data_IF_089396198559
#
_entry.id   IF_089396198559
#
_cell.length_a   1.000
_cell.length_b   1.000
_cell.length_c   1.000
_cell.angle_alpha   90.00
_cell.angle_beta   90.00
_cell.angle_gamma   90.00
#
_symmetry.space_group_name_H-M   'P 1'
#
loop_
_entity.id
_entity.type
_entity.pdbx_description
1 polymer ?
#
# COMPACT_ATOMS: atom_id res chain seq x y z
N UNK A 1 3.87 45.03 14.76
CA UNK A 1 4.81 44.42 15.60
C UNK A 1 6.45 44.24 14.27
N UNK A 2 6.91 44.81 14.68
CA UNK A 2 8.39 45.14 14.07
C UNK A 2 9.26 43.63 14.55
N UNK A 3 9.64 42.94 13.85
CA UNK A 3 10.45 42.00 13.97
C UNK A 3 12.23 42.65 13.67
N UNK A 4 12.39 42.25 14.89
CA UNK A 4 13.65 42.35 15.91
C UNK A 4 14.49 41.19 15.17
N UNK A 5 15.34 40.88 13.94
CA UNK A 5 16.25 39.69 13.35
C UNK A 5 17.13 39.72 14.56
N UNK A 6 17.00 39.06 15.50
CA UNK A 6 17.95 38.66 16.36
C UNK A 6 19.03 39.15 16.41
N UNK A 7 19.88 39.68 16.68
CA UNK A 7 21.42 39.35 15.51
C UNK A 7 21.77 38.55 16.31
N UNK A 8 23.25 38.28 15.35
CA UNK A 8 23.55 36.42 15.93
C UNK A 8 24.32 36.31 17.42
N UNK A 9 24.28 34.73 17.56
CA UNK A 9 25.07 34.50 18.72
C UNK A 9 26.50 35.38 18.29
N UNK A 10 27.52 34.84 19.54
CA UNK A 10 28.57 35.64 19.25
C UNK A 10 29.53 34.29 18.69
N UNK A 11 29.07 32.76 19.02
CA UNK A 11 29.93 31.86 18.21
C UNK A 11 28.60 31.30 17.55
N UNK A 12 28.81 30.11 16.12
CA UNK A 12 28.69 29.12 15.53
C UNK A 12 28.79 27.73 16.17
N UNK A 13 27.78 27.33 16.53
CA UNK A 13 27.84 26.00 17.43
C UNK A 13 28.63 24.64 16.59
N UNK A 14 28.63 25.15 15.51
CA UNK A 14 29.61 23.77 13.97
C UNK A 14 30.70 24.17 14.20
N UNK A 15 30.80 25.48 14.00
CA UNK A 15 32.68 25.72 13.74
C UNK A 15 33.13 26.95 14.55
N UNK A 16 32.53 27.21 16.01
CA UNK A 16 33.18 27.94 16.88
C UNK A 16 33.48 29.96 16.47
N UNK A 17 33.51 29.57 15.25
CA UNK A 17 33.51 31.22 14.27
C UNK A 17 32.46 32.01 15.04
N UNK A 18 33.15 33.41 15.55
CA UNK A 18 32.33 34.77 15.12
C UNK A 18 31.00 34.72 14.05
N UNK A 19 29.70 35.05 15.09
CA UNK A 19 28.54 34.73 13.82
C UNK A 19 28.66 36.42 13.39
N UNK A 20 29.23 36.87 12.22
CA UNK A 20 29.41 38.15 12.21
C UNK A 20 28.26 38.52 10.88
N UNK A 21 27.93 37.54 10.15
CA UNK A 21 26.86 37.31 8.86
C UNK A 21 26.25 36.44 8.92
N UNK A 22 25.51 35.93 8.58
CA UNK A 22 24.64 34.78 7.73
C UNK A 22 24.70 34.04 8.41
N UNK A 23 23.62 33.65 9.75
CA UNK A 23 23.65 32.73 10.49
C UNK A 23 21.70 32.38 10.33
N UNK A 24 21.28 31.41 11.08
CA UNK A 24 19.73 30.85 11.29
C UNK A 24 19.91 30.27 12.27
N UNK A 25 19.26 30.48 12.93
CA UNK A 25 18.51 30.02 14.47
C UNK A 25 17.90 28.60 14.02
N UNK A 26 18.34 27.21 14.67
CA UNK A 26 17.74 26.35 14.62
C UNK A 26 16.24 26.21 15.70
N UNK A 27 15.42 25.98 15.33
CA UNK A 27 13.81 26.28 16.07
C UNK A 27 13.93 24.91 16.91
N UNK A 28 14.81 23.69 16.94
CA UNK A 28 14.66 22.20 17.39
C UNK A 28 15.27 22.53 19.01
N UNK A 29 16.94 22.70 18.66
CA UNK A 29 18.15 23.06 19.91
C UNK A 29 18.61 24.69 20.06
N UNK A 30 17.55 25.69 19.67
CA UNK A 30 17.55 27.30 19.52
C UNK A 30 18.95 27.77 19.36
N UNK A 31 20.22 26.67 18.98
CA UNK A 31 21.30 27.26 18.57
C UNK A 31 21.51 27.65 17.25
N UNK A 32 22.49 28.59 16.83
CA UNK A 32 22.70 29.65 15.95
C UNK A 32 23.50 28.80 15.21
N UNK A 33 23.31 28.37 13.54
CA UNK A 33 24.45 27.97 12.82
C UNK A 33 24.70 28.63 11.53
N UNK A 34 26.15 28.77 10.94
CA UNK A 34 25.98 29.34 9.70
C UNK A 34 25.48 28.78 8.22
N UNK A 35 25.17 29.97 7.53
CA UNK A 35 24.73 29.24 6.50
C UNK A 35 25.96 28.52 5.57
N UNK A 36 27.10 29.19 5.96
CA UNK A 36 27.77 27.78 5.40
C UNK A 36 28.51 26.74 6.17
N UNK A 37 28.02 26.61 7.31
CA UNK A 37 28.02 25.06 7.98
C UNK A 37 27.02 24.08 7.59
N UNK A 38 25.78 24.77 7.18
CA UNK A 38 24.96 23.70 6.33
C UNK A 38 25.00 23.78 5.10
N UNK A 39 24.34 22.78 4.52
CA UNK A 39 24.43 23.05 2.64
C UNK A 39 23.29 23.97 2.26
N UNK A 40 23.72 24.92 3.20
CA UNK A 40 22.68 26.00 2.47
C UNK A 40 23.02 27.28 1.16
N UNK A 41 22.35 26.59 -0.04
CA UNK A 41 22.44 27.36 -0.90
C UNK A 41 21.86 29.21 -0.82
N UNK A 42 22.18 30.09 -1.02
CA UNK A 42 21.89 31.55 -1.42
C UNK A 42 20.19 31.06 -1.53
N UNK A 43 19.73 30.92 -2.82
CA UNK A 43 18.57 30.30 -3.10
C UNK A 43 17.72 29.64 -1.74
N UNK A 44 18.52 28.68 -1.01
CA UNK A 44 17.60 28.17 0.16
C UNK A 44 17.23 29.31 0.77
N UNK A 45 18.47 30.01 1.34
CA UNK A 45 18.70 30.54 2.69
C UNK A 45 17.88 32.18 2.08
N UNK A 46 17.37 32.46 0.87
CA UNK A 46 16.37 33.06 0.72
C UNK A 46 14.52 32.57 0.71
N UNK A 47 14.56 31.14 0.52
CA UNK A 47 13.40 30.68 1.02
C UNK A 47 12.82 30.57 2.39
N UNK A 48 14.51 30.35 3.11
CA UNK A 48 13.89 30.01 4.75
C UNK A 48 13.87 31.50 5.41
N UNK A 49 14.47 32.55 4.79
CA UNK A 49 13.94 34.03 5.18
C UNK A 49 12.69 34.24 5.41
N UNK A 50 11.27 33.58 4.36
CA UNK A 50 10.18 33.63 4.56
C UNK A 50 9.28 33.75 6.14
N UNK A 51 8.78 34.37 6.54
CA UNK A 51 8.58 34.42 7.58
C UNK A 51 7.81 33.70 8.49
N UNK A 52 7.58 32.74 9.41
CA UNK A 52 6.93 31.74 10.02
C UNK A 52 7.32 30.40 9.29
N UNK A 53 8.54 30.34 8.58
CA UNK A 53 9.33 28.95 8.99
C UNK A 53 9.94 28.87 9.61
N UNK A 54 10.28 26.75 10.05
CA UNK A 54 10.80 26.31 11.32
C UNK A 54 12.16 25.77 10.64
N UNK A 55 13.06 26.33 10.51
CA UNK A 55 14.33 25.69 10.39
C UNK A 55 15.12 24.40 11.21
N UNK A 56 15.57 23.29 11.17
CA UNK A 56 16.67 22.32 12.34
C UNK A 56 17.50 22.04 11.38
N UNK A 57 18.69 22.22 12.81
CA UNK A 57 20.09 21.99 12.22
C UNK A 57 20.57 20.93 12.09
N UNK A 58 21.23 20.32 11.23
CA UNK A 58 21.65 18.81 11.03
C UNK A 58 21.45 17.79 12.34
N UNK A 59 21.87 18.20 13.41
CA UNK A 59 21.95 17.44 15.12
C UNK A 59 20.25 17.32 15.31
N UNK A 60 19.49 18.05 15.28
CA UNK A 60 18.09 18.16 15.13
C UNK A 60 17.28 17.86 13.99
N UNK A 61 17.70 17.35 12.75
CA UNK A 61 16.85 16.16 11.72
C UNK A 61 18.17 14.89 11.65
N UNK A 62 19.15 14.43 12.20
CA UNK A 62 19.78 13.38 11.88
C UNK A 62 19.86 12.75 13.13
N UNK A 63 19.91 11.59 13.04
CA UNK A 63 20.29 10.32 14.24
C UNK A 63 21.04 9.56 13.72
N UNK A 64 22.24 9.33 13.98
CA UNK A 64 23.72 8.34 13.99
C UNK A 64 23.67 8.99 12.03
N UNK A 65 23.95 9.64 11.52
CA UNK A 65 24.17 10.52 10.31
C UNK A 65 22.90 10.38 9.42
N UNK A 66 21.78 9.66 9.76
CA UNK A 66 21.79 9.02 8.78
C UNK A 66 19.72 10.30 8.95
N UNK A 67 19.27 11.10 7.98
CA UNK A 67 18.13 11.34 7.96
C UNK A 67 16.93 11.03 9.11
N UNK A 68 16.67 11.69 10.24
CA UNK A 68 16.09 10.76 10.84
C UNK A 68 14.52 11.22 10.49
N UNK A 69 14.33 10.40 9.69
CA UNK A 69 12.14 10.24 8.95
C UNK A 69 11.47 10.21 10.03
N UNK A 70 11.56 9.36 11.29
CA UNK A 70 10.52 8.84 12.30
C UNK A 70 9.86 10.25 13.05
N UNK A 71 11.30 11.52 13.17
CA UNK A 71 11.30 12.93 13.78
C UNK A 71 10.65 13.64 12.71
N UNK A 72 10.89 13.90 11.44
CA UNK A 72 9.93 14.41 10.63
C UNK A 72 8.49 13.83 10.11
N UNK A 73 8.49 12.93 10.32
CA UNK A 73 6.85 12.27 10.30
C UNK A 73 6.21 12.49 11.71
N UNK A 74 6.69 12.90 12.64
CA UNK A 74 5.94 13.06 14.33
C UNK A 74 5.82 14.68 14.03
N UNK A 75 6.91 15.56 13.78
CA UNK A 75 6.30 16.79 13.25
C UNK A 75 5.14 17.16 12.59
N UNK A 76 5.57 16.36 11.10
CA UNK A 76 3.81 16.52 10.16
C UNK A 76 2.48 16.24 10.51
N UNK A 77 2.92 14.94 11.35
CA UNK A 77 1.37 14.42 12.11
C UNK A 77 1.12 15.55 13.14
N UNK A 78 1.68 16.50 13.86
CA UNK A 78 1.36 16.91 15.11
C UNK A 78 0.24 18.11 14.39
N UNK A 79 0.75 18.24 12.99
CA UNK A 79 -0.34 19.52 12.42
C UNK A 79 -1.50 19.08 11.51
N UNK A 80 -1.73 18.01 11.48
CA UNK A 80 -2.70 17.17 11.03
C UNK A 80 -4.18 17.31 11.81
N UNK A 81 -5.01 18.28 11.12
CA UNK A 81 -6.43 18.35 11.54
C UNK A 81 -5.66 20.12 12.09
N UNK A 82 -4.84 20.53 12.07
CA UNK A 82 -4.72 21.98 12.67
C UNK A 82 -5.40 23.02 11.30
N UNK A 83 -5.07 24.32 11.53
CA UNK A 83 -5.62 25.17 11.00
C UNK A 83 -4.96 25.35 9.99
N UNK A 84 -5.29 25.59 8.41
CA UNK A 84 -4.67 25.49 7.24
C UNK A 84 -3.12 26.56 6.90
N UNK A 85 -2.93 27.61 8.04
CA UNK A 85 -1.63 28.08 8.02
C UNK A 85 -0.56 27.29 8.65
N UNK A 86 -0.86 26.57 10.18
CA UNK A 86 -0.04 26.39 10.30
C UNK A 86 0.69 25.11 9.82
N UNK A 87 -0.82 24.07 9.47
CA UNK A 87 -0.09 23.02 8.62
C UNK A 87 0.40 22.98 7.55
N UNK A 88 0.46 24.18 6.36
CA UNK A 88 1.31 24.89 5.73
C UNK A 88 2.72 25.46 6.27
N UNK A 89 2.79 25.67 6.89
CA UNK A 89 4.29 26.18 7.12
C UNK A 89 4.59 25.34 7.30
N UNK A 90 4.12 24.07 8.40
CA UNK A 90 4.86 23.28 8.94
C UNK A 90 5.57 21.89 7.89
N UNK A 91 4.60 22.09 6.69
CA UNK A 91 4.90 21.05 5.71
C UNK A 91 5.85 21.92 4.48
N UNK A 92 6.06 23.25 4.53
CA UNK A 92 6.86 23.50 3.67
C UNK A 92 8.17 23.98 4.30
N UNK A 93 8.68 24.06 6.12
CA UNK A 93 9.35 23.85 6.52
C UNK A 93 10.12 22.06 6.34
N UNK A 94 9.47 21.61 6.25
CA UNK A 94 9.66 19.76 5.91
C UNK A 94 10.08 19.69 4.76
N UNK A 95 9.31 20.07 3.42
CA UNK A 95 10.18 20.32 2.39
C UNK A 95 11.28 21.14 2.13
N UNK A 96 11.74 22.07 2.95
CA UNK A 96 12.59 22.83 2.56
C UNK A 96 13.91 21.83 2.94
N UNK A 97 13.92 21.26 4.41
CA UNK A 97 14.53 20.32 5.34
C UNK A 97 15.05 19.60 4.01
N UNK A 98 14.68 19.10 3.57
CA UNK A 98 14.87 17.86 2.46
C UNK A 98 15.56 18.12 1.51
N UNK A 99 15.25 19.57 0.88
CA UNK A 99 16.10 20.59 -0.33
C UNK A 99 17.75 20.48 0.34
N UNK A 100 17.67 21.20 1.80
CA UNK A 100 18.38 21.48 2.34
C UNK A 100 19.18 20.62 2.71
N UNK A 101 19.17 19.54 3.49
CA UNK A 101 19.93 18.33 3.53
C UNK A 101 20.16 17.41 2.81
N UNK A 102 19.96 17.49 1.16
CA UNK A 102 19.83 16.71 -0.01
C UNK A 102 19.29 15.63 0.42
N UNK A 103 17.82 15.43 0.35
CA UNK A 103 17.79 14.15 1.10
C UNK A 103 17.11 13.44 -0.51
N UNK A 104 17.34 12.99 -1.21
CA UNK A 104 17.09 12.84 -2.37
C UNK A 104 15.95 11.93 -2.38
N UNK A 105 14.81 12.16 -3.55
CA UNK A 105 13.74 10.86 -3.97
C UNK A 105 14.78 10.41 -5.12
N UNK A 106 14.68 9.02 -4.54
CA UNK A 106 14.96 7.93 -5.25
C UNK A 106 14.52 8.01 -6.59
N UNK A 107 15.49 8.32 -7.62
CA UNK A 107 15.11 8.01 -9.24
C UNK A 107 14.93 6.46 -9.28
N UNK A 108 14.04 5.94 -10.27
CA UNK A 108 13.98 4.59 -10.67
C UNK A 108 15.38 3.88 -11.29
N UNK A 109 16.00 2.99 -10.38
CA UNK A 109 16.83 2.71 -10.87
C UNK A 109 16.65 1.40 -11.36
N UNK A 110 16.66 0.42 -12.52
CA UNK A 110 16.29 -0.69 -12.86
C UNK A 110 18.53 -1.58 -12.37
N UNK A 111 18.41 -1.25 -11.34
CA UNK A 111 19.30 -1.98 -10.73
C UNK A 111 18.71 -3.33 -10.84
N UNK A 112 19.23 -4.11 -11.62
CA UNK A 112 18.72 -5.62 -11.71
C UNK A 112 19.33 -6.46 -10.43
N UNK A 113 18.93 -6.29 -8.97
CA UNK A 113 19.46 -7.10 -7.88
C UNK A 113 18.34 -8.12 -7.84
N UNK A 114 18.84 -9.04 -7.99
CA UNK A 114 18.38 -10.87 -7.53
C UNK A 114 17.51 -10.53 -6.44
N UNK A 115 16.06 -10.86 -6.44
CA UNK A 115 15.39 -10.74 -5.13
C UNK A 115 15.00 -12.00 -4.52
N UNK A 116 15.00 -12.41 -3.72
CA UNK A 116 14.19 -13.58 -2.97
C UNK A 116 12.52 -13.57 -3.09
N UNK A 117 11.97 -14.49 -3.79
CA UNK A 117 10.79 -14.39 -4.59
C UNK A 117 9.87 -14.97 -3.22
N UNK A 118 8.75 -14.28 -3.11
CA UNK A 118 8.01 -13.93 -2.04
C UNK A 118 6.98 -14.96 -1.91
N UNK A 119 6.87 -16.30 -0.99
CA UNK A 119 6.18 -17.65 -0.94
C UNK A 119 4.98 -17.64 -1.10
N UNK A 120 4.38 -16.48 -0.43
CA UNK A 120 2.84 -16.51 -0.30
C UNK A 120 2.06 -16.26 -1.38
N UNK A 121 2.66 -15.25 -2.09
CA UNK A 121 2.07 -14.01 -2.76
C UNK A 121 2.55 -14.95 -4.11
N UNK A 122 3.64 -15.62 -4.71
CA UNK A 122 3.31 -16.60 -5.65
C UNK A 122 2.65 -17.71 -5.17
N UNK A 123 2.30 -17.92 -4.68
CA UNK A 123 1.04 -19.13 -3.97
C UNK A 123 -0.46 -18.53 -4.78
N UNK A 124 -0.35 -17.34 -4.10
CA UNK A 124 -1.39 -16.56 -4.61
C UNK A 124 -1.53 -16.50 -6.10
N UNK A 125 -0.53 -16.01 -7.03
CA UNK A 125 -0.44 -15.75 -8.28
C UNK A 125 -0.45 -17.26 -9.39
N UNK A 126 0.09 -18.05 -8.29
CA UNK A 126 -0.38 -19.76 -8.44
C UNK A 126 -2.02 -20.40 -9.00
N UNK A 127 -2.62 -19.90 -7.77
CA UNK A 127 -3.45 -20.36 -8.22
C UNK A 127 -4.86 -18.76 -8.65
N UNK A 128 -4.49 -18.07 -8.13
CA UNK A 128 -5.84 -16.81 -9.19
C UNK A 128 -5.37 -16.15 -10.62
N UNK A 129 -3.86 -16.46 -11.12
CA UNK A 129 -3.17 -15.72 -12.08
C UNK A 129 -2.00 -16.36 -13.07
N UNK A 130 -2.12 -17.38 -12.84
CA UNK A 130 -0.77 -18.48 -12.85
C UNK A 130 -0.04 -17.95 -14.76
N UNK A 131 -0.52 -17.19 -15.26
CA UNK A 131 0.21 -16.87 -16.39
C UNK A 131 1.01 -15.59 -16.39
N UNK A 132 0.41 -14.35 -15.27
CA UNK A 132 1.36 -13.73 -14.09
C UNK A 132 2.85 -14.02 -13.81
N UNK A 133 2.63 -15.23 -12.77
CA UNK A 133 3.61 -15.87 -12.40
C UNK A 133 5.21 -16.67 -13.33
N UNK A 134 4.46 -16.93 -14.59
CA UNK A 134 5.47 -17.69 -15.59
C UNK A 134 6.20 -16.02 -16.00
N UNK A 135 5.44 -14.78 -16.36
CA UNK A 135 6.30 -13.78 -16.65
C UNK A 135 7.14 -12.95 -15.27
N UNK A 136 6.59 -12.97 -14.26
CA UNK A 136 7.03 -11.92 -13.16
C UNK A 136 7.03 -12.85 -12.03
N UNK A 137 7.84 -12.55 -11.04
CA UNK A 137 7.78 -13.18 -9.70
C UNK A 137 7.78 -11.98 -8.75
N UNK A 138 7.13 -12.20 -7.53
CA UNK A 138 6.24 -11.36 -6.25
C UNK A 138 8.25 -11.35 -5.35
N UNK A 139 8.64 -10.49 -5.02
CA UNK A 139 9.62 -10.29 -4.63
C UNK A 139 9.23 -10.03 -3.27
N UNK A 140 9.78 -10.52 -1.96
CA UNK A 140 9.50 -10.55 -0.46
C UNK A 140 9.78 -8.93 -0.33
N UNK A 141 8.55 -8.46 1.01
CA UNK A 141 8.09 -7.41 1.23
C UNK A 141 8.51 -7.36 2.83
N UNK A 142 8.85 -7.10 3.64
CA UNK A 142 8.98 -7.09 5.07
C UNK A 142 7.67 -6.78 5.78
N UNK A 143 6.42 -7.43 6.28
CA UNK A 143 5.36 -8.02 6.29
C UNK A 143 4.65 -6.85 7.51
N UNK A 144 4.69 -5.80 7.48
CA UNK A 144 4.21 -4.39 8.58
C UNK A 144 3.09 -3.82 7.97
N UNK A 145 2.65 -2.84 8.44
CA UNK A 145 1.76 -1.38 7.87
C UNK A 145 2.81 -0.86 6.72
N UNK A 146 3.92 -0.83 6.80
CA UNK A 146 4.50 -0.16 6.07
C UNK A 146 5.05 -0.69 4.50
N UNK A 147 4.21 -1.73 4.49
CA UNK A 147 4.72 -2.75 3.46
C UNK A 147 4.46 -2.37 1.79
N UNK A 148 3.45 -0.88 1.05
CA UNK A 148 3.14 -0.53 0.56
C UNK A 148 4.49 0.41 -0.08
N UNK A 149 4.98 1.12 0.78
CA UNK A 149 5.90 1.67 0.58
C UNK A 149 7.72 1.46 1.03
N UNK A 150 8.11 0.14 1.75
CA UNK A 150 8.75 -1.12 1.61
C UNK A 150 8.66 -1.60 0.29
N UNK A 151 7.49 -2.10 -0.36
CA UNK A 151 7.12 -2.29 -1.84
C UNK A 151 7.72 -1.49 -2.49
N UNK A 152 7.14 -0.13 -2.79
CA UNK A 152 7.60 0.25 -3.82
C UNK A 152 9.39 1.20 -3.87
N UNK A 153 9.73 1.40 -2.55
CA UNK A 153 11.50 1.28 -2.57
C UNK A 153 12.13 0.23 -2.46
N UNK A 154 11.34 -0.91 -3.02
CA UNK A 154 12.35 -2.14 -3.06
C UNK A 154 12.26 -1.99 -5.22
N UNK A 155 10.81 -1.39 -5.07
CA UNK A 155 10.72 -1.58 -7.10
C UNK A 155 12.09 -0.88 -7.57
N UNK A 156 11.99 0.58 -6.91
CA UNK A 156 12.47 1.66 -7.50
C UNK A 156 14.32 1.62 -7.03
N UNK A 157 14.99 1.54 -6.16
CA UNK A 157 16.09 1.01 -5.16
C UNK A 157 16.44 -0.36 -5.07
N UNK A 158 16.11 -1.27 -5.25
CA UNK A 158 16.58 -2.62 -4.84
C UNK A 158 15.97 -2.96 -3.71
N UNK A 159 16.36 -1.91 -2.69
CA UNK A 159 15.90 -1.94 -0.89
C UNK A 159 14.98 -1.29 -0.39
N UNK A 160 14.75 -1.97 0.61
CA UNK A 160 13.52 -1.64 1.68
C UNK A 160 14.01 0.11 2.16
N UNK A 161 14.94 0.33 2.23
CA UNK A 161 15.65 1.46 3.07
C UNK A 161 15.34 2.64 3.21
N UNK A 162 14.31 3.11 1.91
CA UNK A 162 13.89 4.28 1.41
C UNK A 162 12.50 4.75 2.12
N UNK A 163 12.06 3.35 2.96
CA UNK A 163 10.28 3.50 3.05
C UNK A 163 9.90 4.69 4.16
N UNK A 164 10.32 5.23 5.35
CA UNK A 164 9.88 6.26 6.16
C UNK A 164 10.14 7.35 5.23
N UNK A 165 11.40 7.71 4.32
CA UNK A 165 11.72 8.67 3.45
C UNK A 165 10.32 8.66 2.40
N UNK A 166 10.09 7.93 2.21
CA UNK A 166 8.85 7.63 1.34
C UNK A 166 7.22 8.25 1.89
N UNK A 167 7.16 7.68 2.93
CA UNK A 167 5.94 8.17 4.07
C UNK A 167 5.95 9.86 4.43
N UNK A 168 7.72 10.03 4.93
CA UNK A 168 7.41 11.39 4.70
C UNK A 168 7.33 12.25 3.48
N UNK A 169 7.63 12.21 2.26
CA UNK A 169 7.32 12.74 1.25
C UNK A 169 5.54 12.44 0.78
N UNK A 170 5.26 11.26 1.30
CA UNK A 170 4.19 11.55 0.89
C UNK A 170 2.49 12.14 1.62
N UNK A 171 3.10 12.47 2.59
CA UNK A 171 2.64 13.00 3.77
C UNK A 171 2.79 14.69 3.35
N UNK A 172 3.88 14.75 2.99
CA UNK A 172 4.41 16.54 2.13
C UNK A 172 3.45 16.75 1.23
N UNK A 173 3.45 15.50 0.12
CA UNK A 173 2.42 15.92 -0.74
C UNK A 173 1.12 15.92 -0.53
N UNK A 174 0.34 15.13 0.12
CA UNK A 174 -1.20 15.20 1.03
C UNK A 174 -1.21 16.69 1.66
N UNK A 175 -0.83 16.92 2.32
CA UNK A 175 -0.65 17.93 2.96
C UNK A 175 -0.64 19.19 2.34
N UNK A 176 -0.09 19.34 1.25
CA UNK A 176 0.53 20.47 0.25
C UNK A 176 -0.43 20.70 -0.43
N UNK A 177 -1.02 19.42 -1.04
CA UNK A 177 -2.00 20.09 -2.21
C UNK A 177 -3.44 18.84 -1.80
N UNK A 178 -3.97 19.36 -0.79
CA UNK A 178 -5.36 18.94 -0.14
C UNK A 178 -6.41 19.32 -1.25
N UNK A 179 -6.20 19.45 -2.51
CA UNK A 179 -7.40 19.77 -3.41
C UNK A 179 -7.57 18.02 -4.28
N UNK A 180 -6.14 17.58 -4.05
CA UNK A 180 -6.47 16.32 -4.73
C UNK A 180 -6.56 14.83 -3.76
N UNK A 181 -7.02 14.82 -2.01
CA UNK A 181 -7.02 14.07 -1.43
C UNK A 181 -8.22 14.75 -0.59
N UNK A 182 -8.71 15.58 -0.66
CA UNK A 182 -9.65 16.11 0.53
C UNK A 182 -10.84 16.32 -0.30
N UNK A 183 -11.74 15.12 -0.48
CA UNK A 183 -13.25 15.69 -1.30
C UNK A 183 -14.29 16.50 -0.67
N UNK A 184 -14.06 17.20 0.78
CA UNK A 184 -14.39 18.73 0.85
C UNK A 184 -13.76 19.54 0.06
N UNK A 185 -12.65 19.40 -0.13
CA UNK A 185 -11.86 20.60 -1.01
C UNK A 185 -12.89 20.98 -1.76
N UNK A 186 -12.98 22.53 -1.94
CA UNK A 186 -13.81 23.46 -3.10
C UNK A 186 -13.42 23.39 -4.67
N UNK A 187 -11.74 22.99 -4.32
CA UNK A 187 -11.29 22.36 -5.67
C UNK A 187 -11.25 21.02 -5.87
N UNK A 188 -11.91 20.07 -5.11
CA UNK A 188 -11.45 18.72 -4.94
C UNK A 188 -11.37 18.38 -6.53
N UNK A 189 -10.06 17.22 -6.63
CA UNK A 189 -10.19 16.63 -8.23
C UNK A 189 -9.70 15.26 -8.05
N UNK A 190 -10.89 14.45 -8.11
CA UNK A 190 -11.01 12.86 -7.90
C UNK A 190 -9.85 12.23 -8.88
N UNK A 191 -9.07 11.76 -8.03
CA UNK A 191 -8.05 10.95 -9.18
C UNK A 191 -8.18 9.45 -9.39
N UNK A 192 -9.08 9.06 -8.37
CA UNK A 192 -9.41 7.84 -8.48
C UNK A 192 -10.80 7.24 -9.82
N UNK A 193 -11.39 8.30 -9.89
CA UNK A 193 -12.69 8.22 -10.67
C UNK A 193 -13.23 7.09 -10.79
N UNK A 194 -13.08 5.85 -9.62
CA UNK A 194 -14.01 5.12 -9.52
C UNK A 194 -14.37 4.91 -8.03
N UNK A 195 -16.27 4.73 -7.84
CA UNK A 195 -16.78 4.96 -6.97
C UNK A 195 -16.92 3.80 -6.48
N UNK A 196 -16.50 2.72 -6.69
CA UNK A 196 -16.21 1.33 -6.28
C UNK A 196 -14.86 1.30 -5.03
N UNK A 197 -13.80 1.98 -5.32
CA UNK A 197 -12.50 1.70 -4.39
C UNK A 197 -13.43 3.20 -3.09
N UNK A 198 -13.48 2.38 -2.13
CA UNK A 198 -13.48 3.26 -0.79
C UNK A 198 -12.04 3.71 -0.05
N UNK A 199 -12.11 5.16 -0.16
CA UNK A 199 -11.02 5.71 0.34
C UNK A 199 -11.26 6.34 2.00
N UNK A 200 -10.11 6.44 2.69
CA UNK A 200 -10.03 6.62 4.30
C UNK A 200 -10.75 8.57 3.81
N UNK A 201 -11.31 9.06 5.00
CA UNK A 201 -11.25 10.59 5.02
C UNK A 201 -9.96 10.92 4.85
N UNK A 202 -9.66 12.34 4.39
CA UNK A 202 -8.86 13.45 4.13
C UNK A 202 -7.92 13.22 5.83
N UNK A 203 -8.31 13.68 6.52
CA UNK A 203 -7.45 13.63 7.45
C UNK A 203 -7.10 12.08 8.73
N UNK A 204 -8.05 10.91 8.05
CA UNK A 204 -7.47 9.52 8.49
C UNK A 204 -6.24 9.08 7.80
N UNK A 205 -6.86 9.36 6.10
CA UNK A 205 -5.39 9.50 5.09
C UNK A 205 -3.78 9.71 5.64
N UNK A 206 -4.03 11.05 5.91
CA UNK A 206 -2.84 12.10 6.52
C UNK A 206 -2.61 11.58 7.71
N UNK A 207 -3.50 10.81 8.80
CA UNK A 207 -2.66 10.38 10.00
C UNK A 207 -2.02 8.88 9.75
N UNK A 208 -2.62 7.86 8.65
CA UNK A 208 -2.38 6.68 8.40
C UNK A 208 -0.83 7.33 7.77
N UNK A 209 -0.42 7.66 6.50
CA UNK A 209 0.48 8.32 6.47
C UNK A 209 1.65 8.87 7.47
N UNK A 210 1.52 9.63 8.54
CA UNK A 210 2.05 9.71 9.79
C UNK A 210 2.85 9.01 10.40
N UNK A 211 1.98 8.47 10.89
CA UNK A 211 1.96 6.81 11.70
C UNK A 211 2.82 5.71 11.15
N UNK A 212 4.10 5.07 11.84
CA UNK A 212 4.85 4.19 11.44
C UNK A 212 4.15 2.68 12.04
N UNK A 213 3.79 1.96 10.82
CA UNK A 213 2.71 0.61 11.06
C UNK A 213 1.50 0.06 10.52
N UNK A 214 0.81 1.37 10.25
CA UNK A 214 -0.33 2.03 9.67
C UNK A 214 -0.62 1.43 8.31
N UNK A 215 -1.84 0.61 8.08
CA UNK A 215 -1.85 0.07 6.22
C UNK A 215 -1.70 1.26 5.48
N UNK A 216 -1.36 1.18 4.13
CA UNK A 216 -1.89 2.24 3.08
C UNK A 216 -2.98 1.68 1.91
N UNK A 217 -3.45 2.62 2.06
CA UNK A 217 -4.67 2.68 0.53
C UNK A 217 -3.91 2.50 -0.78
N UNK A 218 -5.48 2.57 -1.89
CA UNK A 218 -5.45 3.29 -2.72
C UNK A 218 -4.68 4.98 -3.14
N UNK A 219 -5.34 5.67 -2.58
CA UNK A 219 -5.01 6.89 -2.40
C UNK A 219 -3.43 7.44 -2.18
N UNK A 220 -3.04 6.63 -1.17
CA UNK A 220 -1.45 6.05 -0.89
C UNK A 220 -0.41 6.24 -1.98
N UNK A 221 -1.01 5.51 -2.60
CA UNK A 221 -0.58 5.01 -4.02
C UNK A 221 -0.36 6.24 -5.19
N UNK A 222 -1.43 6.88 -5.54
CA UNK A 222 -1.23 7.91 -6.02
C UNK A 222 -0.75 9.23 -5.38
N UNK A 223 -0.58 9.37 -4.12
CA UNK A 223 0.63 10.22 -3.83
C UNK A 223 2.35 9.98 -3.81
N UNK A 224 2.43 8.81 -3.73
CA UNK A 224 3.47 7.62 -4.15
C UNK A 224 3.80 8.27 -5.40
N UNK A 225 2.70 8.03 -6.56
CA UNK A 225 2.97 8.41 -7.95
C UNK A 225 3.58 9.52 -8.36
N UNK A 226 2.56 10.61 -7.35
CA UNK A 226 3.14 11.90 -7.52
C UNK A 226 4.59 12.74 -6.95
N UNK A 227 4.65 12.11 -5.78
CA UNK A 227 5.81 12.07 -5.40
C UNK A 227 7.20 11.88 -5.79
N UNK A 228 7.24 10.58 -6.74
CA UNK A 228 8.31 9.88 -6.93
C UNK A 228 8.30 10.65 -8.80
N UNK A 229 7.09 11.59 -9.10
CA UNK A 229 6.79 11.50 -10.56
C UNK A 229 7.08 10.76 -11.43
N UNK A 230 6.62 9.16 -11.43
CA UNK A 230 6.26 7.94 -11.77
C UNK A 230 5.01 7.38 -12.35
N UNK A 231 4.16 6.94 -12.95
CA UNK A 231 2.96 6.28 -13.19
C UNK A 231 3.81 5.15 -12.27
N UNK A 232 2.84 3.75 -11.39
CA UNK A 232 2.63 2.97 -10.49
C UNK A 232 2.18 1.75 -11.40
N UNK A 233 1.94 0.82 -11.47
CA UNK A 233 1.26 -0.23 -11.78
C UNK A 233 0.63 -0.78 -10.55
N UNK A 234 -0.65 -0.40 -10.16
CA UNK A 234 -1.19 -1.40 -9.25
C UNK A 234 -1.95 -2.77 -9.64
N UNK A 235 -1.29 -3.60 -8.91
CA UNK A 235 -2.01 -5.12 -9.55
C UNK A 235 -2.58 -5.91 -8.55
N UNK A 236 -4.09 -6.10 -8.95
CA UNK A 236 -4.91 -7.08 -7.91
C UNK A 236 -5.21 -8.39 -8.33
N UNK A 237 -4.45 -9.67 -7.55
CA UNK A 237 -4.80 -10.72 -8.34
C UNK A 237 -6.68 -11.19 -8.30
N UNK A 238 -6.74 -11.12 -9.69
CA UNK A 238 -8.45 -11.80 -10.39
C UNK A 238 -8.69 -12.51 -9.26
N UNK A 239 -9.86 -12.53 -9.01
CA UNK A 239 -10.78 -13.16 -8.28
C UNK A 239 -11.72 -13.61 -9.15
N UNK A 240 -12.41 -15.29 -9.09
CA UNK A 240 -13.42 -15.78 -9.65
C UNK A 240 -14.31 -15.51 -9.43
N UNK A 241 -15.37 -14.95 -9.97
CA UNK A 241 -16.76 -13.87 -9.72
C UNK A 241 -16.55 -13.05 -8.85
N UNK A 242 -15.78 -12.29 -9.07
CA UNK A 242 -15.41 -11.25 -8.27
C UNK A 242 -14.62 -10.16 -9.15
N UNK A 243 -14.56 -10.39 -10.36
CA UNK A 243 -13.96 -9.12 -10.77
C UNK A 243 -13.93 -7.94 -10.99
N UNK A 244 -15.18 -7.29 -10.38
CA UNK A 244 -15.41 -5.87 -9.94
C UNK A 244 -14.94 -5.99 -8.76
N UNK A 245 -14.18 -6.81 -7.97
CA UNK A 245 -13.17 -6.30 -7.27
C UNK A 245 -12.03 -6.08 -7.39
N UNK A 246 -11.71 -7.25 -8.41
CA UNK A 246 -10.00 -6.85 -8.72
C UNK A 246 -9.53 -6.18 -10.03
N UNK A 247 -10.78 -5.80 -10.50
CA UNK A 247 -10.62 -4.46 -11.73
C UNK A 247 -9.98 -3.14 -11.13
N UNK A 248 -10.90 -1.99 -10.45
CA UNK A 248 -10.66 -1.09 -9.68
C UNK A 248 -9.38 -1.20 -9.27
N UNK A 249 -8.97 -1.94 -8.68
CA UNK A 249 -7.17 -1.63 -7.91
C UNK A 249 -6.69 -2.41 -8.99
N UNK A 250 -6.68 -3.30 -10.33
CA UNK A 250 -5.87 -3.48 -10.90
C UNK A 250 -5.59 -2.28 -12.11
N UNK A 251 -4.69 -1.22 -11.77
CA UNK A 251 -4.56 -0.11 -12.55
C UNK A 251 -3.13 0.48 -12.88
N UNK A 252 -3.26 1.41 -14.23
CA UNK A 252 -2.27 2.44 -14.02
C UNK A 252 -2.16 3.94 -13.00
N UNK A 253 -1.60 3.65 -11.88
CA UNK A 253 -1.67 5.32 -10.95
C UNK A 253 -0.87 5.86 -11.50
N UNK A 254 -1.55 7.23 -11.95
CA UNK A 254 -0.84 8.35 -11.76
C UNK A 254 -1.16 9.30 -11.15
N UNK A 255 -0.27 10.08 -9.93
CA UNK A 255 -0.42 10.84 -9.24
C UNK A 255 -0.17 12.26 -9.98
N UNK A 256 -0.54 13.11 -9.58
CA UNK A 256 -1.05 14.71 -9.73
C UNK A 256 0.38 14.79 -10.22
N UNK A 257 0.27 15.67 -11.57
CA UNK A 257 1.09 15.95 -12.53
C UNK A 257 2.26 14.78 -13.07
N UNK A 258 2.26 13.60 -13.14
CA UNK A 258 2.54 12.55 -13.63
C UNK A 258 1.76 12.14 -14.77
N UNK A 259 2.90 11.74 -16.04
CA UNK A 259 2.33 11.72 -17.37
C UNK A 259 1.57 10.63 -17.63
N UNK A 260 0.65 10.61 -17.92
CA UNK A 260 -0.44 9.38 -18.12
C UNK A 260 0.11 8.53 -19.44
N UNK A 261 0.59 9.41 -20.35
CA UNK A 261 1.19 8.64 -21.40
C UNK A 261 2.34 7.98 -21.15
N UNK A 262 3.42 8.05 -19.74
CA UNK A 262 4.20 6.86 -19.57
C UNK A 262 4.18 5.65 -19.21
N UNK A 263 4.74 4.51 -19.40
CA UNK A 263 4.65 2.82 -18.81
C UNK A 263 4.82 3.68 -17.34
N UNK A 264 4.49 2.35 -16.37
CA UNK A 264 4.72 2.19 -15.07
C UNK A 264 6.36 2.07 -14.73
N UNK A 265 6.81 3.01 -14.35
CA UNK A 265 8.26 2.34 -14.00
C UNK A 265 8.20 1.14 -13.40
N UNK A 266 7.18 0.70 -11.79
CA UNK A 266 7.27 -0.69 -11.24
C UNK A 266 5.56 -1.20 -11.46
N UNK A 267 5.38 -2.30 -10.88
CA UNK A 267 4.42 -3.09 -10.93
C UNK A 267 4.70 -3.35 -9.12
N UNK A 268 3.19 -3.12 -8.57
CA UNK A 268 3.24 -3.17 -6.67
C UNK A 268 1.47 -3.97 -6.72
N UNK A 269 2.01 -5.58 -6.25
CA UNK A 269 1.08 -5.87 -6.12
C UNK A 269 0.43 -6.71 -4.55
N UNK A 270 -1.60 -6.14 -4.52
CA UNK A 270 -2.02 -6.42 -3.27
C UNK A 270 -1.65 -7.63 -2.95
N UNK A 271 -1.40 -8.28 -2.03
CA UNK A 271 -1.24 -9.84 -1.92
C UNK A 271 -1.77 -9.67 -0.34
N UNK A 272 -1.47 -11.08 0.65
CA UNK A 272 -1.56 -11.28 1.94
C UNK A 272 -0.70 -11.49 2.75
N UNK A 273 -0.58 -11.58 4.04
CA UNK A 273 0.63 -11.97 4.49
C UNK A 273 0.27 -13.85 4.44
N UNK A 274 -0.89 -14.24 4.47
CA UNK A 274 -0.96 -15.34 4.53
C UNK A 274 -1.73 -16.24 3.04
N UNK A 275 -1.48 -17.28 2.94
CA UNK A 275 -2.10 -18.41 2.16
C UNK A 275 -3.73 -18.35 2.03
N UNK A 276 -4.29 -17.83 1.57
CA UNK A 276 -6.20 -18.08 1.29
C UNK A 276 -6.26 -19.62 0.99
N UNK A 277 -6.93 -19.51 2.17
CA UNK A 277 -7.74 -21.06 2.86
C UNK A 277 -8.70 -21.40 1.85
N UNK A 278 -9.54 -20.54 1.31
CA UNK A 278 -10.66 -20.14 0.58
C UNK A 278 -10.63 -19.51 -0.60
N UNK A 279 -12.22 -18.77 -1.80
CA UNK A 279 -11.62 -18.57 -2.32
C UNK A 279 -11.22 -17.30 -3.02
N UNK A 280 -11.74 -16.43 -1.47
CA UNK A 280 -11.42 -15.00 -1.45
C UNK A 280 -10.34 -14.50 -0.94
N UNK A 281 -9.51 -13.83 -1.74
CA UNK A 281 -8.00 -13.16 -0.75
C UNK A 281 -8.44 -11.87 -0.39
N UNK A 282 -8.51 -11.90 1.00
CA UNK A 282 -8.24 -10.88 1.82
C UNK A 282 -6.92 -10.47 1.71
N UNK A 283 -6.44 -9.33 0.95
CA UNK A 283 -5.52 -8.36 0.93
C UNK A 283 -4.96 -7.49 2.11
N UNK A 284 -4.19 -8.13 2.90
CA UNK A 284 -2.82 -7.08 4.13
C UNK A 284 -1.55 -6.41 3.95
N UNK A 285 -0.81 -7.34 2.37
CA UNK A 285 0.06 -6.40 2.35
C UNK A 285 0.52 -6.58 0.63
N UNK A 286 1.73 -5.79 0.61
CA UNK A 286 2.42 -5.60 -0.84
C UNK A 286 3.10 -5.80 -1.32
N UNK A 287 3.75 -6.12 -2.08
CA UNK A 287 5.22 -6.75 -3.07
C UNK A 287 5.29 -6.02 -4.04
N UNK A 288 6.42 -6.00 -4.81
CA UNK A 288 6.42 -5.80 -5.74
C UNK A 288 6.68 -6.87 -7.07
N UNK A 289 5.95 -6.42 -8.12
CA UNK A 289 6.32 -7.37 -9.00
C UNK A 289 7.57 -7.35 -10.30
N UNK A 290 7.98 -8.50 -9.85
CA UNK A 290 9.53 -7.73 -11.33
C UNK A 290 9.29 -8.97 -12.23
N UNK A 291 9.88 -8.47 -13.66
CA UNK A 291 9.83 -9.36 -14.43
C UNK A 291 10.87 -10.11 -14.57
N UNK A 292 10.79 -11.65 -15.03
CA UNK A 292 11.67 -12.74 -15.24
C UNK A 292 12.61 -12.38 -16.07
N UNK A 293 14.04 -12.72 -15.46
CA UNK A 293 15.01 -12.70 -17.06
C UNK A 293 14.01 -13.87 -17.59
N UNK A 294 14.27 -13.59 -19.42
CA UNK A 294 13.83 -14.93 -19.73
C UNK A 294 15.17 -15.77 -20.56
N UNK A 295 15.32 -16.47 -19.54
CA UNK A 295 16.43 -17.85 -19.83
C UNK A 295 16.36 -18.00 -21.47
N UNK A 296 17.42 -17.53 -22.22
CA UNK A 296 17.33 -18.17 -23.09
C UNK A 296 17.53 -19.05 -23.55
N UNK A 297 16.46 -20.08 -23.50
CA UNK A 297 16.76 -21.53 -24.23
C UNK A 297 16.97 -21.35 -25.43
N UNK A 298 18.21 -21.72 -25.65
CA UNK A 298 19.14 -22.08 -26.75
C UNK A 298 17.98 -22.84 -27.33
N UNK A 299 17.90 -21.86 -28.42
CA UNK A 299 17.11 -22.71 -29.68
C UNK A 299 18.12 -23.14 -30.45
N UNK A 300 17.48 -24.57 -29.82
CA UNK A 300 18.74 -25.74 -30.60
C UNK A 300 17.89 -25.40 -32.25
N UNK A 301 18.74 -24.54 -33.15
CA UNK A 301 17.99 -24.85 -34.89
C UNK A 301 18.83 -25.59 -35.07
N UNK A 302 17.88 -27.06 -35.11
CA UNK A 302 17.70 -27.96 -35.91
C UNK A 302 18.97 -27.62 -37.29
N UNK A 303 19.88 -27.03 -37.72
CA UNK A 303 19.78 -27.23 -39.62
C UNK A 303 19.65 -28.53 -39.82
N UNK A 304 18.45 -29.17 -39.86
CA UNK A 304 18.57 -29.65 -41.03
C UNK A 304 18.86 -29.67 -42.15
N UNK A 305 20.68 -30.07 -41.93
CA UNK A 305 20.92 -30.53 -43.18
C UNK A 305 20.91 -31.34 -44.13
N UNK A 306 19.91 -31.46 -45.42
CA UNK A 306 19.40 -32.06 -46.05
C UNK A 306 20.64 -32.04 -47.24
N UNK A 307 21.62 -33.04 -46.69
CA UNK A 307 22.73 -33.70 -47.34
C UNK A 307 23.62 -34.37 -46.48
N UNK A 308 23.81 -35.89 -46.93
CA UNK A 308 24.70 -36.95 -46.56
C UNK A 308 24.39 -37.96 -45.77
N UNK A 309 24.42 -39.12 -46.10
CA UNK A 309 24.27 -40.01 -45.68
C UNK A 309 25.62 -40.71 -44.66
N UNK A 310 25.21 -41.05 -43.56
CA UNK A 310 26.45 -41.78 -43.12
C UNK A 310 26.63 -40.87 -41.29
N UNK A 311 26.44 -41.71 -40.41
CA UNK A 311 26.50 -42.40 -39.25
C UNK A 311 27.20 -40.87 -38.52
N UNK A 312 26.82 -40.61 -37.18
CA UNK A 312 26.84 -40.10 -36.14
C UNK A 312 25.85 -40.74 -34.63
N UNK A 313 26.63 -41.83 -33.57
CA UNK A 313 26.05 -41.90 -32.79
C UNK A 313 25.69 -40.81 -32.11
N UNK A 314 24.40 -40.38 -31.33
CA UNK A 314 24.44 -39.72 -29.85
C UNK A 314 25.35 -40.56 -28.38
N UNK A 315 26.05 -39.71 -28.04
CA UNK A 315 26.92 -39.48 -26.91
C UNK A 315 25.62 -39.23 -25.73
N UNK A 316 25.02 -40.40 -24.91
CA UNK A 316 24.33 -40.49 -24.08
C UNK A 316 25.43 -40.19 -22.99
N UNK A 317 25.40 -38.79 -22.08
CA UNK A 317 26.21 -38.75 -20.62
C UNK A 317 25.18 -39.35 -20.06
N UNK A 318 25.20 -40.69 -19.52
CA UNK A 318 24.71 -41.13 -18.66
C UNK A 318 25.24 -40.63 -17.01
N UNK A 319 23.93 -40.17 -15.79
CA UNK A 319 24.48 -39.23 -14.94
C UNK A 319 23.82 -40.38 -13.95
N UNK A 320 24.50 -41.70 -13.78
CA UNK A 320 24.09 -42.77 -12.55
C UNK A 320 24.16 -41.83 -11.03
N UNK A 321 22.62 -41.75 -10.44
CA UNK A 321 22.88 -41.43 -9.23
C UNK A 321 21.60 -42.36 -8.33
N UNK A 322 22.60 -43.69 -7.82
CA UNK A 322 21.49 -44.24 -7.20
C UNK A 322 21.76 -44.46 -5.56
N UNK A 323 20.80 -44.11 -4.75
CA UNK A 323 20.96 -44.05 -3.49
C UNK A 323 19.63 -44.85 -2.83
N UNK A 324 19.17 -45.97 -2.68
CA UNK A 324 17.85 -46.50 -1.82
C UNK A 324 17.73 -45.37 -0.76
N UNK A 325 16.43 -45.56 -0.48
CA UNK A 325 15.59 -45.19 0.85
C UNK A 325 14.57 -44.87 1.14
N UNK A 326 13.99 -46.58 0.94
CA UNK A 326 12.64 -47.28 1.74
C UNK A 326 11.62 -45.77 2.20
N UNK A 327 10.57 -46.21 1.33
CA UNK A 327 9.10 -46.15 1.70
C UNK A 327 8.51 -47.28 2.59
N UNK A 328 8.10 -46.66 3.89
CA UNK A 328 6.50 -47.76 4.48
C UNK A 328 5.55 -47.44 3.58
N UNK A 329 5.13 -48.58 3.33
CA UNK A 329 3.85 -49.07 3.25
C UNK A 329 2.50 -48.76 4.10
N UNK A 330 1.86 -48.20 4.11
CA UNK A 330 0.20 -48.05 4.89
C UNK A 330 -0.71 -48.47 3.93
N UNK A 331 -1.03 -49.80 4.69
CA UNK A 331 -1.99 -51.33 4.50
C UNK A 331 -3.49 -49.70 4.01
N UNK A 332 -4.44 -50.12 3.11
CA UNK A 332 -5.84 -49.84 2.69
C UNK A 332 -6.28 -50.81 3.25
N UNK A 333 -7.35 -50.43 4.61
CA UNK A 333 -8.37 -51.56 4.91
C UNK A 333 -9.05 -50.75 5.34
N UNK A 334 -10.41 -51.26 5.10
CA UNK A 334 -12.17 -51.17 5.38
C UNK A 334 -13.05 -49.47 5.28
N UNK A 335 -13.53 -50.26 4.89
CA UNK A 335 -15.48 -49.75 4.44
C UNK A 335 -15.91 -49.51 6.36
N UNK A 336 -16.31 -48.14 5.91
CA UNK A 336 -18.07 -48.46 6.71
C UNK A 336 -19.26 -47.10 6.42
N UNK A 337 -20.08 -47.85 5.61
CA UNK A 337 -21.59 -47.56 6.04
C UNK A 337 -21.96 -46.45 5.88
N UNK A 338 -22.76 -45.86 5.30
CA UNK A 338 -23.75 -44.56 5.10
C UNK A 338 -24.89 -44.65 6.22
N UNK A 339 -24.50 -43.90 7.54
CA UNK A 339 -26.10 -43.57 8.08
C UNK A 339 -26.68 -42.20 8.01
N UNK A 340 -27.52 -42.44 7.52
CA UNK A 340 -28.85 -41.28 7.69
C UNK A 340 -29.68 -40.85 9.11
N UNK A 341 -28.82 -39.84 9.62
CA UNK A 341 -29.80 -39.20 10.51
C UNK A 341 -29.62 -37.99 10.58
N UNK A 342 -30.43 -37.12 10.26
CA UNK A 342 -30.89 -35.68 10.43
C UNK A 342 -30.83 -35.54 11.99
N UNK A 343 -30.13 -35.00 12.21
CA UNK A 343 -30.43 -33.83 14.15
C UNK A 343 -31.22 -32.94 13.57
N UNK A 344 -32.78 -32.63 13.94
CA UNK A 344 -33.60 -31.77 14.67
C UNK A 344 -33.08 -30.39 15.28
N UNK A 345 -31.89 -29.32 15.06
CA UNK A 345 -31.94 -28.26 15.65
C UNK A 345 -33.05 -27.71 16.25
N UNK A 346 -33.29 -27.97 17.30
CA UNK A 346 -34.58 -26.44 18.06
C UNK A 346 -33.59 -25.17 17.76
N UNK A 347 -34.16 -24.25 17.96
CA UNK A 347 -34.50 -22.95 17.62
C UNK A 347 -34.38 -22.05 19.74
N UNK A 348 -33.23 -22.34 19.93
CA UNK A 348 -32.68 -21.23 20.87
C UNK A 348 -31.39 -21.38 21.45
N UNK A 349 -30.71 -20.60 20.28
CA UNK A 349 -29.62 -19.78 20.66
C UNK A 349 -29.01 -18.61 19.92
N UNK A 350 -29.79 -17.83 20.02
CA UNK A 350 -29.61 -16.52 18.97
C UNK A 350 -28.65 -15.56 19.56
N UNK A 351 -27.61 -15.61 20.45
CA UNK A 351 -26.70 -14.26 20.93
C UNK A 351 -25.00 -14.88 20.69
N UNK A 352 -24.60 -15.55 20.08
CA UNK A 352 -22.96 -15.92 19.51
C UNK A 352 -22.77 -14.86 19.02
N UNK A 353 -23.00 -13.45 19.15
CA UNK A 353 -21.81 -12.19 18.30
C UNK A 353 -20.17 -12.77 17.88
N UNK A 354 -19.81 -12.88 16.64
CA UNK A 354 -18.91 -13.32 16.29
C UNK A 354 -17.37 -13.04 17.11
N UNK A 355 -16.20 -13.47 17.91
CA UNK A 355 -15.25 -12.98 18.41
C UNK A 355 -14.53 -11.36 17.67
N UNK A 356 -14.60 -11.52 16.74
CA UNK A 356 -14.17 -11.04 15.60
C UNK A 356 -15.05 -9.39 15.01
N UNK A 357 -16.10 -9.12 15.87
CA UNK A 357 -16.96 -8.03 15.84
C UNK A 357 -16.42 -6.98 16.99
N UNK A 358 -15.86 -5.78 16.72
CA UNK A 358 -15.32 -4.46 17.23
C UNK A 358 -16.16 -3.08 17.13
N UNK A 359 -17.37 -3.17 16.22
CA UNK A 359 -18.09 -2.14 16.31
C UNK A 359 -19.08 -2.03 17.64
N UNK A 360 -19.28 -1.18 18.79
CA UNK A 360 -20.45 -1.06 19.47
C UNK A 360 -22.05 -0.32 18.42
N UNK A 361 -22.58 -1.25 18.71
CA UNK A 361 -23.63 -0.76 17.84
C UNK A 361 -24.62 0.14 18.86
N UNK A 362 -24.60 1.45 18.79
CA UNK A 362 -25.40 2.21 19.53
C UNK A 362 -27.26 1.83 18.86
N UNK A 363 -27.73 1.03 19.77
CA UNK A 363 -29.39 0.58 19.61
C UNK A 363 -29.51 -1.00 18.69
N UNK A 364 -28.55 -1.42 18.12
CA UNK A 364 -28.69 -3.14 17.74
C UNK A 364 -28.98 -2.79 16.33
N UNK A 365 -29.33 -3.93 15.57
CA UNK A 365 -29.51 -4.01 14.26
C UNK A 365 -31.27 -3.62 13.82
N UNK A 366 -31.32 -2.61 13.07
CA UNK A 366 -32.66 -2.70 12.64
C UNK A 366 -32.92 -3.25 11.45
N UNK A 367 -34.16 -4.24 11.51
CA UNK A 367 -34.48 -5.41 10.76
C UNK A 367 -34.67 -4.92 9.08
N UNK A 368 -34.95 -5.45 8.11
CA UNK A 368 -35.47 -4.29 6.47
C UNK A 368 -37.05 -4.64 7.16
N UNK A 369 -37.81 -5.47 7.76
CA UNK A 369 -38.93 -4.66 7.91
C UNK A 369 -39.23 -3.02 8.57
N UNK A 370 -38.92 -3.17 9.94
CA UNK A 370 -38.29 -2.18 10.83
C UNK A 370 -37.93 -0.83 10.19
N UNK A 371 -36.67 -1.57 9.21
CA UNK A 371 -36.73 -0.08 8.04
C UNK A 371 -37.50 0.22 7.10
N UNK A 372 -38.26 -0.60 6.46
CA UNK A 372 -39.09 -0.09 5.51
C UNK A 372 -40.15 1.06 5.96
N UNK A 373 -40.69 0.15 7.54
CA UNK A 373 -41.43 0.63 8.15
C UNK A 373 -41.45 2.45 8.66
N UNK A 374 -39.63 2.22 9.06
CA UNK A 374 -39.36 3.83 9.10
C UNK A 374 -39.08 4.81 8.28
N UNK A 375 -38.73 4.29 7.33
CA UNK A 375 -39.04 4.92 5.73
C UNK A 375 -40.38 5.65 4.86
N UNK A 376 -41.14 4.60 5.15
CA UNK A 376 -42.18 4.68 5.10
C UNK A 376 -43.35 5.75 5.72
N UNK A 377 -42.99 5.56 7.39
CA UNK A 377 -44.17 5.82 8.15
C UNK A 377 -43.43 7.43 8.41
N UNK A 378 -42.49 7.91 8.31
CA UNK A 378 -41.70 9.32 8.92
C UNK A 378 -41.17 9.93 7.77
N UNK A 379 -40.88 11.56 8.10
CA UNK A 379 -39.94 12.41 6.75
C UNK A 379 -38.55 11.82 6.83
N UNK A 380 -37.64 12.60 6.14
CA UNK A 380 -36.35 12.03 5.54
C UNK A 380 -35.62 12.58 7.24
N UNK A 381 -35.57 13.38 8.08
CA UNK A 381 -35.46 13.90 8.88
C UNK A 381 -35.64 12.88 10.22
N UNK A 382 -36.67 12.70 10.37
CA UNK A 382 -36.91 11.72 11.77
C UNK A 382 -36.81 10.32 11.11
N UNK A 383 -36.82 9.71 10.19
CA UNK A 383 -35.97 8.10 9.57
C UNK A 383 -34.77 8.27 9.73
N UNK A 384 -33.99 9.46 9.48
CA UNK A 384 -32.89 9.52 9.56
C UNK A 384 -32.06 9.67 10.71
N UNK A 385 -33.15 10.32 11.87
CA UNK A 385 -32.34 10.30 13.52
C UNK A 385 -32.70 8.98 13.85
N UNK A 386 -34.06 8.14 13.25
CA UNK A 386 -34.41 6.44 14.24
C UNK A 386 -33.74 5.53 13.18
N UNK A 387 -33.09 5.72 12.34
CA UNK A 387 -32.60 4.67 11.71
C UNK A 387 -30.92 4.63 12.65
N UNK A 388 -30.33 3.55 13.28
CA UNK A 388 -29.24 3.42 14.16
C UNK A 388 -27.87 3.77 13.18
N UNK A 389 -27.16 4.73 13.55
CA UNK A 389 -26.33 4.86 13.06
C UNK A 389 -24.76 4.03 13.39
N UNK A 390 -24.57 3.72 12.52
CA UNK A 390 -23.69 2.26 12.60
C UNK A 390 -22.65 2.76 11.85
N UNK A 391 -20.98 2.71 11.99
CA UNK A 391 -19.75 3.00 11.63
C UNK A 391 -19.27 1.14 11.53
N UNK A 392 -19.69 1.02 10.22
CA UNK A 392 -19.64 -0.93 10.42
C UNK A 392 -18.06 -0.84 9.42
N UNK A 393 -17.30 -0.63 9.91
CA UNK A 393 -15.75 -2.25 10.06
C UNK A 393 -16.31 -3.34 9.74
N UNK A 394 -16.34 -3.55 8.27
CA UNK A 394 -15.98 -5.47 8.31
C UNK A 394 -18.03 -5.90 8.13
N UNK A 395 -18.73 -5.90 7.16
CA UNK A 395 -19.82 -6.67 6.55
C UNK A 395 -19.31 -8.22 5.87
N UNK A 396 -19.99 -8.98 6.35
CA UNK A 396 -19.76 -10.12 5.58
C UNK A 396 -21.28 -10.29 4.88
N UNK A 397 -21.53 -10.87 3.88
CA UNK A 397 -23.04 -11.43 3.82
C UNK A 397 -22.89 -12.78 3.33
N UNK A 398 -23.95 -13.29 4.30
CA UNK A 398 -24.25 -14.90 3.83
C UNK A 398 -25.31 -14.78 3.20
N UNK A 399 -24.96 -15.51 1.82
CA UNK A 399 -26.26 -15.37 0.53
C UNK A 399 -26.76 -16.91 0.96
N UNK A 400 -27.60 -16.79 1.88
CA UNK A 400 -28.14 -18.75 1.88
C UNK A 400 -28.90 -18.95 0.63
N UNK A 401 -28.13 -19.77 -0.32
CA UNK A 401 -28.94 -20.45 -1.13
C UNK A 401 -30.36 -21.01 -1.23
N UNK A 402 -31.36 -20.13 -1.44
CA UNK A 402 -33.04 -20.77 -1.47
C UNK A 402 -32.83 -22.25 -3.20
N UNK A 403 -32.31 -23.32 -2.16
CA UNK A 403 -33.18 -24.26 -3.42
C UNK A 403 -34.41 -24.26 -4.01
N UNK A 404 -34.57 -23.66 -4.93
CA UNK A 404 -35.97 -23.74 -5.80
C UNK A 404 -36.03 -24.91 -5.96
N UNK A 405 -36.82 -25.21 -4.87
CA UNK A 405 -37.71 -27.33 -5.45
C UNK A 405 -38.83 -27.12 -6.99
N UNK A 406 -38.08 -27.58 -8.04
CA UNK A 406 -38.31 -27.71 -9.25
C UNK A 406 -39.33 -29.26 -9.23
N UNK A 407 -40.74 -28.86 -8.71
CA UNK A 407 -42.05 -30.00 -9.02
C UNK A 407 -41.70 -30.15 -10.31
N UNK A 408 -41.39 -31.58 -10.58
CA UNK A 408 -42.01 -32.25 -11.70
C UNK A 408 -42.91 -32.93 -12.07
N UNK A 409 -44.02 -32.13 -12.64
CA UNK A 409 -45.22 -32.03 -13.23
C UNK A 409 -45.09 -33.45 -14.04
N UNK A 410 -45.89 -34.97 -13.63
CA UNK A 410 -45.69 -35.83 -14.56
C UNK A 410 -47.30 -35.76 -15.48
N UNK A 411 -46.85 -35.83 -16.80
CA UNK A 411 -47.75 -35.78 -17.72
C UNK A 411 -47.87 -36.79 -18.43
N UNK A 412 -49.04 -37.64 -17.66
CA UNK A 412 -49.97 -38.92 -18.50
C UNK A 412 -49.83 -38.47 -19.79
N UNK A 413 -49.60 -38.89 -21.21
CA UNK A 413 -50.34 -39.25 -21.75
C UNK A 413 -51.02 -40.41 -22.04
N UNK A 414 -52.21 -40.29 -22.61
CA UNK A 414 -53.14 -41.50 -23.23
C UNK A 414 -53.82 -39.89 -24.39
#
# INVERSE_FOLDING_TARGET
MSEEMKYPCIKCTECTDDCVIDAIQCTGCEKWVHTKCVPMSDVLLQKWSDANLSFLCENCCFTNEEFDGVKSLKRLQAVVGQPHRITRNVTKSEALLLQTYSIEVPTANETQIEHTADRVSSSILAKFHPAILSEFYPAETYGDGNCLYRAVSRAITGSESMYIVLRVLTLIEILSYPMFYDPNHTRFTDLIQDNRIVVATYLQLAKDVGMLGTYADMMHMFALSAVLKIPIRSYFPPQMNMEFVSEPYSRKVCGRNVNISEAPACTIMWTSAVIPTGHTLITNHFVPLFKRKRTETLETVYTIDEDDHDNVNPVIVDSECSTTGDCPQMDISDTDEIDESCPLISNEDDTKVHPLSNGCLLKGFMDVAELFKQLSSFTYEEAYNNIPGGIKNNVFFALKKFRQHRKKKKGSYQ
#
